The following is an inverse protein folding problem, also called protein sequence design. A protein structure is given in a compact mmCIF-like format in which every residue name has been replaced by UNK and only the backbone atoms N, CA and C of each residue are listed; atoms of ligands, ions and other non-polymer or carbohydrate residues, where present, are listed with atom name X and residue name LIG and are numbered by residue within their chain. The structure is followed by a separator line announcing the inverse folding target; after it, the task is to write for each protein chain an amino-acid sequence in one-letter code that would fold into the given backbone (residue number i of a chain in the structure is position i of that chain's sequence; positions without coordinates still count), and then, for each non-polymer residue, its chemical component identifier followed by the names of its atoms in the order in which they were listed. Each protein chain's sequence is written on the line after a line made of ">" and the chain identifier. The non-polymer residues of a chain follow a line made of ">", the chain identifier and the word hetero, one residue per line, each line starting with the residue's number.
data_IF_750551868840
#
_entry.id   IF_750551868840
#
_cell.length_a   1.000
_cell.length_b   1.000
_cell.length_c   1.000
_cell.angle_alpha   90.00
_cell.angle_beta   90.00
_cell.angle_gamma   90.00
#
_symmetry.space_group_name_H-M   'P 1'
#
loop_
_entity.id
_entity.type
_entity.pdbx_description
1 polymer ?
#
# COMPACT_ATOMS: atom_id res chain seq x y z
N UNK A 1 112.30 -55.16 -75.25
CA UNK A 1 112.23 -54.58 -73.93
C UNK A 1 111.67 -55.12 -73.15
N UNK A 2 111.18 -56.54 -72.85
CA UNK A 2 111.25 -56.48 -71.48
C UNK A 2 110.49 -56.06 -71.12
N UNK A 3 108.94 -56.24 -70.87
CA UNK A 3 108.23 -56.08 -69.64
C UNK A 3 108.58 -56.14 -68.01
N UNK A 4 109.51 -55.50 -67.59
CA UNK A 4 109.51 -55.50 -66.31
C UNK A 4 108.22 -55.90 -65.50
N UNK A 5 107.55 -56.55 -65.36
CA UNK A 5 106.65 -56.90 -64.22
C UNK A 5 106.81 -56.87 -62.67
N UNK A 6 106.84 -55.67 -62.39
CA UNK A 6 107.26 -55.14 -61.22
C UNK A 6 106.15 -55.55 -59.94
N UNK A 7 105.05 -55.86 -60.13
CA UNK A 7 103.91 -56.63 -59.39
C UNK A 7 104.35 -58.31 -59.10
N UNK A 8 104.43 -58.51 -57.87
CA UNK A 8 104.62 -60.16 -57.52
C UNK A 8 103.38 -60.89 -57.97
N UNK A 9 102.45 -60.32 -58.11
CA UNK A 9 100.89 -60.82 -58.13
C UNK A 9 100.18 -60.20 -59.31
N UNK A 10 98.99 -61.08 -59.31
CA UNK A 10 98.42 -60.46 -59.85
C UNK A 10 96.96 -60.30 -58.96
N UNK A 11 96.31 -59.22 -59.00
CA UNK A 11 95.34 -58.92 -57.80
C UNK A 11 94.24 -59.21 -58.78
N UNK A 12 93.00 -59.87 -57.77
CA UNK A 12 91.84 -60.14 -58.49
C UNK A 12 91.10 -58.94 -59.08
N UNK A 13 90.73 -59.50 -60.62
CA UNK A 13 90.22 -58.29 -61.45
C UNK A 13 88.82 -57.80 -60.59
N UNK A 14 88.58 -56.69 -61.15
CA UNK A 14 87.22 -55.62 -60.03
C UNK A 14 86.12 -56.29 -60.79
N UNK A 15 86.18 -56.99 -61.67
CA UNK A 15 84.64 -57.64 -62.32
C UNK A 15 84.45 -59.10 -61.97
N UNK A 16 85.64 -59.59 -60.70
CA UNK A 16 85.25 -61.04 -60.25
C UNK A 16 85.87 -60.55 -59.15
N UNK A 17 86.36 -59.87 -58.04
CA UNK A 17 86.44 -59.45 -56.90
C UNK A 17 85.39 -59.56 -56.07
N UNK A 18 83.86 -58.93 -56.53
CA UNK A 18 82.76 -59.52 -55.59
C UNK A 18 83.01 -60.84 -55.55
N UNK A 19 83.12 -61.95 -56.13
CA UNK A 19 82.85 -62.84 -56.07
C UNK A 19 84.08 -64.07 -55.43
N UNK A 20 85.53 -63.10 -56.04
CA UNK A 20 86.94 -63.67 -54.80
C UNK A 20 86.35 -63.43 -53.62
N UNK A 21 86.09 -62.01 -53.21
CA UNK A 21 85.82 -61.96 -51.32
C UNK A 21 84.60 -62.56 -50.78
N UNK A 22 83.69 -62.90 -51.53
CA UNK A 22 82.20 -63.50 -50.97
C UNK A 22 82.61 -65.20 -50.77
N UNK A 23 83.30 -65.69 -51.78
CA UNK A 23 83.79 -67.15 -51.60
C UNK A 23 84.82 -67.35 -50.81
N UNK A 24 84.41 -68.33 -49.30
CA UNK A 24 85.36 -68.82 -48.58
C UNK A 24 86.46 -69.01 -49.36
N UNK A 25 87.51 -68.62 -48.67
CA UNK A 25 88.84 -69.12 -49.15
C UNK A 25 89.57 -68.95 -50.72
N UNK A 26 88.36 -67.62 -51.66
CA UNK A 26 88.48 -67.48 -52.64
C UNK A 26 89.89 -66.46 -53.18
N UNK A 27 90.58 -66.02 -52.13
CA UNK A 27 91.77 -65.12 -52.32
C UNK A 27 93.05 -66.16 -52.70
N UNK A 28 93.18 -67.64 -51.87
CA UNK A 28 93.41 -68.02 -52.20
C UNK A 28 94.68 -68.56 -53.44
N UNK A 29 94.23 -68.62 -54.43
CA UNK A 29 95.05 -68.78 -56.32
C UNK A 29 95.98 -67.60 -56.16
N UNK A 30 95.44 -66.33 -55.52
CA UNK A 30 96.25 -65.17 -55.30
C UNK A 30 97.56 -65.43 -54.36
N UNK A 31 97.07 -66.01 -53.10
CA UNK A 31 97.75 -66.42 -52.29
C UNK A 31 98.70 -67.58 -52.13
N UNK A 32 98.58 -68.46 -53.61
CA UNK A 32 98.84 -69.41 -53.81
C UNK A 32 100.00 -68.65 -54.57
N UNK A 33 99.90 -67.90 -55.81
CA UNK A 33 100.88 -67.07 -56.55
C UNK A 33 102.32 -66.75 -55.62
N UNK A 34 101.64 -65.76 -54.43
CA UNK A 34 102.69 -64.89 -53.72
C UNK A 34 103.81 -65.88 -53.01
N UNK A 35 103.20 -67.22 -52.53
CA UNK A 35 103.66 -68.27 -52.07
C UNK A 35 104.41 -68.68 -52.76
N UNK A 36 104.47 -69.36 -53.94
CA UNK A 36 105.29 -70.26 -54.80
C UNK A 36 106.27 -69.28 -55.31
N UNK A 37 106.22 -67.79 -55.49
CA UNK A 37 107.43 -67.00 -55.98
C UNK A 37 108.35 -66.60 -54.26
N UNK A 38 107.63 -66.81 -52.91
CA UNK A 38 108.32 -66.83 -52.43
C UNK A 38 109.64 -68.03 -52.03
N UNK A 39 108.65 -69.16 -52.23
CA UNK A 39 109.01 -70.80 -51.89
C UNK A 39 110.63 -70.66 -53.09
N UNK A 40 110.45 -70.07 -54.34
CA UNK A 40 111.43 -69.62 -55.13
C UNK A 40 112.56 -69.23 -54.97
N UNK A 41 112.38 -68.01 -54.05
CA UNK A 41 113.36 -67.11 -53.53
C UNK A 41 114.37 -68.26 -52.46
N UNK A 42 115.78 -68.25 -52.75
CA UNK A 42 116.92 -68.51 -51.79
C UNK A 42 117.59 -67.24 -51.34
N UNK A 43 117.61 -67.11 -49.84
CA UNK A 43 118.23 -66.17 -48.83
C UNK A 43 119.56 -66.28 -49.07
N UNK A 44 120.06 -64.91 -49.14
CA UNK A 44 121.51 -64.71 -48.59
C UNK A 44 121.79 -63.70 -48.36
N UNK A 45 122.09 -63.99 -46.96
CA UNK A 45 122.39 -62.71 -45.82
C UNK A 45 123.82 -62.69 -45.94
N UNK A 46 124.66 -63.40 -46.50
CA UNK A 46 126.06 -62.87 -46.18
C UNK A 46 126.56 -61.68 -47.42
N UNK A 47 126.01 -61.40 -48.15
CA UNK A 47 126.14 -60.23 -49.14
C UNK A 47 125.46 -59.06 -48.65
N UNK A 48 125.61 -58.02 -49.65
CA UNK A 48 124.77 -56.51 -49.29
C UNK A 48 123.65 -56.99 -50.56
N UNK A 49 123.98 -57.35 -51.32
CA UNK A 49 122.74 -57.63 -52.81
C UNK A 49 121.84 -58.34 -52.12
N UNK A 50 122.39 -59.97 -51.46
CA UNK A 50 121.09 -60.65 -51.01
C UNK A 50 120.30 -59.98 -49.67
N UNK A 51 120.52 -59.41 -49.16
CA UNK A 51 119.90 -59.01 -47.76
C UNK A 51 118.81 -57.60 -48.32
N UNK A 52 119.50 -56.90 -49.26
CA UNK A 52 118.63 -55.93 -50.09
C UNK A 52 117.72 -56.94 -50.86
N UNK A 53 117.86 -58.05 -51.48
CA UNK A 53 116.80 -58.79 -52.22
C UNK A 53 116.07 -58.97 -51.36
N UNK A 54 115.97 -60.10 -50.18
CA UNK A 54 115.25 -60.13 -48.93
C UNK A 54 114.07 -59.24 -48.49
N UNK A 55 114.92 -57.85 -48.23
CA UNK A 55 114.12 -56.63 -48.12
C UNK A 55 113.13 -56.45 -48.80
N UNK A 56 113.77 -56.10 -50.71
CA UNK A 56 112.71 -56.29 -51.60
C UNK A 56 111.03 -57.08 -51.99
N UNK A 57 111.53 -58.53 -51.88
CA UNK A 57 110.34 -59.52 -51.67
C UNK A 57 109.87 -59.34 -49.99
N UNK A 58 110.16 -58.87 -49.60
CA UNK A 58 109.47 -58.77 -48.36
C UNK A 58 108.44 -57.47 -48.28
N UNK A 59 108.97 -55.96 -48.89
CA UNK A 59 107.98 -54.88 -49.45
C UNK A 59 107.17 -55.37 -50.15
N UNK A 60 107.77 -56.06 -51.06
CA UNK A 60 106.54 -56.57 -52.22
C UNK A 60 105.28 -57.34 -51.82
N UNK A 61 105.78 -58.60 -50.71
CA UNK A 61 104.34 -58.95 -50.33
C UNK A 61 103.89 -57.73 -49.39
N UNK A 62 104.18 -57.29 -48.16
CA UNK A 62 103.40 -56.22 -47.78
C UNK A 62 102.54 -55.22 -48.71
N UNK A 63 102.62 -54.83 -49.76
CA UNK A 63 102.67 -53.87 -51.15
C UNK A 63 101.08 -54.59 -51.68
N UNK A 64 101.42 -55.98 -51.68
CA UNK A 64 100.36 -56.89 -51.86
C UNK A 64 99.10 -57.01 -51.30
N UNK A 65 99.22 -57.27 -49.61
CA UNK A 65 98.54 -57.13 -48.97
C UNK A 65 97.92 -55.87 -48.60
N UNK A 66 98.72 -55.13 -48.89
CA UNK A 66 98.01 -53.58 -48.80
C UNK A 66 96.59 -53.25 -49.78
N UNK A 67 96.82 -54.02 -51.45
CA UNK A 67 96.46 -54.26 -52.29
C UNK A 67 94.77 -54.55 -51.82
N UNK A 68 95.26 -56.18 -51.74
CA UNK A 68 94.11 -57.26 -51.78
C UNK A 68 93.51 -56.41 -50.42
N UNK A 69 94.04 -55.70 -49.12
CA UNK A 69 93.06 -55.38 -48.44
C UNK A 69 91.87 -54.34 -48.83
N UNK A 70 92.90 -53.08 -49.38
CA UNK A 70 92.07 -51.87 -50.10
C UNK A 70 91.04 -52.49 -51.33
N UNK A 71 90.95 -53.36 -51.59
CA UNK A 71 90.04 -53.92 -52.90
C UNK A 71 88.90 -54.67 -52.29
N UNK A 72 89.12 -54.94 -50.86
CA UNK A 72 87.97 -55.43 -50.38
C UNK A 72 87.47 -54.44 -49.68
N UNK A 73 88.05 -53.54 -48.86
CA UNK A 73 87.64 -52.63 -48.11
C UNK A 73 86.45 -51.82 -49.21
N UNK A 74 87.38 -51.28 -50.67
CA UNK A 74 86.03 -50.20 -51.46
C UNK A 74 85.06 -51.22 -51.77
N UNK A 75 85.24 -52.87 -51.88
CA UNK A 75 83.99 -53.29 -52.95
C UNK A 75 82.67 -53.14 -51.24
N UNK A 76 83.43 -53.17 -49.65
CA UNK A 76 82.51 -53.09 -48.83
C UNK A 76 81.95 -51.74 -48.39
N UNK A 77 82.83 -51.19 -49.28
CA UNK A 77 82.38 -49.39 -49.01
C UNK A 77 81.08 -49.45 -49.92
N UNK A 78 81.40 -49.60 -51.67
CA UNK A 78 80.33 -49.43 -52.19
C UNK A 78 78.87 -50.41 -51.94
N UNK A 79 79.02 -51.23 -51.43
CA UNK A 79 78.22 -52.50 -50.91
C UNK A 79 77.51 -51.82 -50.35
N UNK A 80 77.94 -51.53 -49.44
CA UNK A 80 77.42 -50.51 -48.14
C UNK A 80 76.33 -49.25 -48.46
N UNK A 81 76.78 -48.48 -49.32
CA UNK A 81 76.45 -47.77 -50.24
C UNK A 81 75.06 -47.67 -51.09
N UNK A 82 74.77 -49.05 -51.75
CA UNK A 82 73.74 -49.52 -52.27
C UNK A 82 72.02 -49.79 -51.79
N UNK A 83 72.57 -49.92 -50.27
CA UNK A 83 70.65 -49.90 -49.28
C UNK A 83 70.58 -48.46 -49.05
N UNK A 84 71.60 -47.43 -48.51
CA UNK A 84 71.46 -46.12 -48.63
C UNK A 84 70.95 -45.56 -49.63
N UNK A 85 71.88 -45.61 -50.94
CA UNK A 85 70.87 -45.46 -52.31
C UNK A 85 69.22 -45.60 -52.54
N UNK A 86 69.02 -47.15 -52.46
CA UNK A 86 67.68 -47.38 -52.40
C UNK A 86 67.04 -47.16 -51.61
N UNK A 87 67.52 -47.06 -50.29
CA UNK A 87 66.26 -46.34 -49.81
C UNK A 87 66.24 -44.64 -49.49
N UNK A 88 67.11 -43.72 -50.01
CA UNK A 88 66.78 -42.76 -50.33
C UNK A 88 65.55 -42.35 -51.59
N UNK A 89 66.23 -43.45 -52.77
CA UNK A 89 65.12 -43.27 -53.94
C UNK A 89 63.68 -44.40 -53.69
N UNK A 90 63.89 -44.58 -52.72
CA UNK A 90 62.39 -45.26 -52.22
C UNK A 90 61.34 -44.29 -51.47
N UNK A 91 61.64 -43.09 -50.86
CA UNK A 91 61.47 -42.31 -49.96
C UNK A 91 61.42 -41.03 -50.78
N UNK A 92 62.17 -40.87 -52.14
CA UNK A 92 61.56 -40.10 -52.84
C UNK A 92 60.59 -40.52 -53.48
N UNK A 93 60.70 -41.55 -53.90
CA UNK A 93 58.89 -42.20 -54.80
C UNK A 93 58.21 -42.15 -54.02
N UNK A 94 57.82 -42.30 -53.05
CA UNK A 94 57.05 -42.42 -51.74
C UNK A 94 56.56 -40.86 -51.54
N UNK A 95 57.10 -40.37 -51.56
CA UNK A 95 56.78 -38.77 -51.32
C UNK A 95 56.71 -37.99 -52.77
N UNK A 96 57.20 -37.99 -53.89
CA UNK A 96 56.46 -38.31 -55.10
C UNK A 96 55.42 -38.30 -55.42
N UNK A 97 54.90 -39.60 -55.24
CA UNK A 97 53.44 -40.19 -55.47
C UNK A 97 52.66 -39.59 -54.22
N UNK A 98 53.25 -39.67 -53.37
CA UNK A 98 51.72 -38.80 -52.48
C UNK A 98 51.93 -37.54 -52.36
N UNK A 99 52.42 -36.88 -53.35
CA UNK A 99 52.52 -35.17 -53.90
C UNK A 99 51.28 -35.27 -54.85
N UNK A 100 51.66 -36.32 -56.09
CA UNK A 100 50.81 -36.19 -56.90
C UNK A 100 49.28 -37.07 -56.82
N UNK A 101 49.25 -37.45 -55.80
CA UNK A 101 48.11 -38.32 -55.29
C UNK A 101 47.28 -36.51 -55.01
N UNK A 102 47.69 -35.83 -53.99
CA UNK A 102 47.27 -34.36 -53.52
C UNK A 102 46.82 -33.95 -54.37
N UNK A 103 47.88 -33.60 -55.48
CA UNK A 103 47.71 -32.27 -56.61
C UNK A 103 46.39 -32.66 -57.67
N UNK A 104 46.42 -34.44 -57.79
CA UNK A 104 45.43 -34.90 -58.77
C UNK A 104 43.64 -35.18 -57.81
N UNK A 105 43.69 -35.24 -56.62
CA UNK A 105 42.98 -34.73 -55.33
C UNK A 105 42.05 -33.19 -55.60
N UNK A 106 43.09 -32.82 -55.66
CA UNK A 106 43.38 -31.44 -55.28
C UNK A 106 41.80 -30.32 -55.65
N UNK A 107 41.34 -30.58 -57.23
CA UNK A 107 40.35 -29.94 -57.95
C UNK A 107 38.91 -30.64 -57.13
N UNK A 108 39.02 -32.13 -56.71
CA UNK A 108 38.06 -32.02 -56.63
C UNK A 108 37.43 -32.60 -55.20
N UNK A 109 38.72 -31.54 -54.18
CA UNK A 109 38.32 -31.09 -52.82
C UNK A 109 38.31 -29.72 -53.18
N UNK A 110 38.24 -28.91 -53.78
CA UNK A 110 37.78 -27.66 -53.94
C UNK A 110 36.40 -27.79 -54.82
N UNK A 111 35.96 -28.38 -55.35
CA UNK A 111 35.03 -28.31 -55.94
C UNK A 111 33.91 -29.19 -54.77
N UNK A 112 34.26 -30.08 -54.10
CA UNK A 112 33.52 -30.60 -52.87
C UNK A 112 33.26 -29.63 -51.86
N UNK A 113 34.57 -28.51 -51.24
CA UNK A 113 34.04 -27.23 -50.58
C UNK A 113 33.49 -26.49 -51.01
N UNK A 114 33.67 -25.87 -52.24
CA UNK A 114 32.38 -25.18 -53.29
C UNK A 114 30.87 -25.63 -52.97
N UNK A 115 30.63 -26.92 -53.32
CA UNK A 115 29.17 -27.30 -53.01
C UNK A 115 29.00 -27.49 -51.67
N UNK A 116 29.72 -27.63 -50.58
CA UNK A 116 29.46 -27.40 -49.34
C UNK A 116 28.80 -26.22 -49.02
N UNK A 117 30.01 -24.86 -49.46
CA UNK A 117 29.94 -23.95 -49.15
C UNK A 117 28.37 -23.37 -49.87
N UNK A 118 28.30 -23.66 -51.03
CA UNK A 118 26.92 -23.15 -51.62
C UNK A 118 25.54 -23.63 -51.25
N UNK A 119 25.67 -25.25 -50.68
CA UNK A 119 24.51 -26.01 -49.90
C UNK A 119 24.30 -24.82 -48.79
N UNK A 120 25.31 -24.80 -47.97
CA UNK A 120 25.62 -23.96 -46.67
C UNK A 120 24.06 -22.27 -46.97
N UNK A 121 25.28 -21.85 -47.98
CA UNK A 121 24.83 -20.05 -47.94
C UNK A 121 22.99 -20.65 -48.27
N UNK A 122 22.41 -21.65 -49.34
CA UNK A 122 21.18 -21.76 -49.18
C UNK A 122 20.15 -22.01 -48.45
N UNK A 123 20.79 -23.03 -47.09
CA UNK A 123 19.98 -23.40 -46.12
C UNK A 123 20.15 -22.24 -45.14
N UNK A 124 21.24 -21.25 -45.42
CA UNK A 124 21.22 -19.88 -44.55
C UNK A 124 20.30 -19.20 -44.89
N UNK A 125 20.08 -18.84 -45.91
CA UNK A 125 18.89 -18.29 -46.68
C UNK A 125 17.51 -19.10 -45.96
N UNK A 126 17.13 -19.93 -45.94
CA UNK A 126 15.73 -20.56 -45.71
C UNK A 126 15.96 -20.58 -44.49
N UNK A 127 17.11 -20.25 -43.98
CA UNK A 127 16.73 -20.61 -42.22
C UNK A 127 16.52 -18.72 -41.75
N UNK A 128 17.12 -17.98 -42.57
CA UNK A 128 16.96 -16.43 -42.58
C UNK A 128 15.77 -16.21 -42.54
N UNK A 129 14.80 -16.72 -43.51
CA UNK A 129 13.34 -16.93 -43.67
C UNK A 129 12.60 -17.62 -43.22
N UNK A 130 12.87 -18.39 -42.79
CA UNK A 130 12.26 -19.17 -41.04
C UNK A 130 12.15 -18.49 -39.91
N UNK A 131 13.48 -17.57 -39.72
CA UNK A 131 13.31 -16.71 -38.69
C UNK A 131 12.80 -15.59 -38.69
N UNK A 132 12.09 -15.38 -39.94
CA UNK A 132 11.12 -14.07 -39.81
C UNK A 132 9.65 -14.40 -39.58
N UNK A 133 9.41 -15.96 -39.65
CA UNK A 133 8.03 -16.56 -38.96
C UNK A 133 7.76 -16.55 -37.38
N UNK A 134 9.21 -16.01 -36.50
CA UNK A 134 8.57 -16.62 -35.20
C UNK A 134 9.09 -15.14 -34.30
N UNK A 135 9.02 -15.58 -32.75
CA UNK A 135 9.84 -14.45 -31.96
C UNK A 135 8.88 -13.02 -32.23
N UNK A 136 7.46 -13.30 -31.77
CA UNK A 136 7.00 -12.41 -32.20
C UNK A 136 6.48 -11.31 -30.63
N UNK A 137 6.70 -12.03 -29.26
CA UNK A 137 6.22 -11.87 -28.44
C UNK A 137 7.24 -10.32 -27.93
N UNK A 138 6.35 -9.90 -27.32
CA UNK A 138 6.37 -8.54 -26.82
C UNK A 138 6.18 -7.37 -28.05
N UNK A 139 6.57 -7.71 -29.56
CA UNK A 139 6.90 -6.73 -30.83
C UNK A 139 5.72 -6.20 -30.88
N UNK A 140 5.95 -4.45 -31.19
CA UNK A 140 4.64 -4.04 -31.63
C UNK A 140 4.11 -4.09 -32.97
N UNK A 141 2.62 -3.75 -33.56
CA UNK A 141 2.09 -4.12 -34.52
C UNK A 141 3.04 -3.44 -35.85
N UNK A 142 3.67 -2.15 -35.71
CA UNK A 142 4.42 -1.26 -36.78
C UNK A 142 5.66 -2.01 -36.81
N UNK A 143 6.24 -2.36 -35.71
CA UNK A 143 7.62 -3.29 -35.84
C UNK A 143 7.46 -4.84 -36.87
N UNK A 144 6.66 -5.65 -36.52
CA UNK A 144 5.87 -6.70 -37.41
C UNK A 144 5.56 -6.37 -38.97
N UNK A 145 4.88 -5.37 -39.41
CA UNK A 145 4.69 -4.65 -40.78
C UNK A 145 6.02 -4.69 -41.10
N UNK A 146 7.08 -3.97 -40.45
CA UNK A 146 8.69 -3.57 -41.41
C UNK A 146 8.91 -4.97 -41.74
N UNK A 147 9.16 -5.95 -40.69
CA UNK A 147 9.46 -6.95 -40.68
C UNK A 147 8.74 -7.85 -41.94
N UNK A 148 7.28 -8.18 -42.04
CA UNK A 148 6.62 -8.08 -43.40
C UNK A 148 7.47 -7.66 -44.51
N UNK A 149 7.37 -6.41 -44.72
CA UNK A 149 8.31 -5.86 -45.74
C UNK A 149 9.31 -6.49 -46.21
N UNK A 150 10.23 -6.67 -44.99
CA UNK A 150 11.38 -7.28 -45.37
C UNK A 150 11.47 -8.59 -45.83
N UNK A 151 10.15 -9.84 -45.31
CA UNK A 151 10.39 -10.45 -45.73
C UNK A 151 9.92 -10.58 -47.17
N UNK A 152 8.81 -10.06 -47.34
CA UNK A 152 8.28 -9.62 -48.62
C UNK A 152 9.28 -9.13 -50.26
N UNK A 153 10.40 -8.67 -49.62
CA UNK A 153 11.81 -8.32 -50.23
C UNK A 153 12.50 -9.22 -50.22
N UNK A 154 12.83 -10.02 -49.56
CA UNK A 154 13.46 -11.32 -49.84
C UNK A 154 13.29 -11.87 -51.02
N UNK A 155 13.92 -11.84 -52.79
CA UNK A 155 13.65 -12.47 -53.68
C UNK A 155 13.65 -14.35 -53.46
N UNK A 156 13.13 -14.84 -54.26
CA UNK A 156 13.34 -16.21 -54.24
C UNK A 156 13.04 -17.04 -55.51
N UNK A 157 14.33 -17.37 -56.02
CA UNK A 157 14.15 -17.59 -57.47
C UNK A 157 15.47 -18.83 -57.94
N UNK A 158 15.41 -18.24 -58.87
CA UNK A 158 16.91 -19.38 -59.65
C UNK A 158 18.12 -19.79 -58.92
N UNK A 159 18.53 -18.66 -58.46
CA UNK A 159 19.85 -18.31 -57.56
C UNK A 159 19.84 -19.07 -56.09
N UNK A 160 18.92 -19.96 -56.11
CA UNK A 160 18.59 -21.03 -55.19
C UNK A 160 18.51 -22.32 -55.62
N UNK A 161 18.46 -22.79 -56.99
CA UNK A 161 18.79 -23.85 -57.16
C UNK A 161 17.49 -24.85 -56.80
N UNK A 162 17.80 -26.02 -56.28
CA UNK A 162 17.35 -27.36 -56.25
C UNK A 162 16.75 -26.81 -54.50
N UNK A 163 16.88 -25.85 -54.06
CA UNK A 163 16.45 -25.33 -52.69
C UNK A 163 15.03 -23.94 -53.27
N UNK A 164 14.99 -24.03 -54.48
CA UNK A 164 14.50 -22.77 -54.46
C UNK A 164 12.54 -22.90 -54.11
N UNK A 165 12.28 -24.52 -54.28
CA UNK A 165 10.68 -24.85 -53.73
C UNK A 165 10.93 -25.25 -52.15
N UNK A 166 11.87 -25.67 -51.76
CA UNK A 166 11.95 -25.21 -50.23
C UNK A 166 12.04 -23.64 -49.87
N UNK A 167 12.93 -22.96 -50.06
CA UNK A 167 12.45 -20.96 -49.95
C UNK A 167 11.18 -20.95 -50.40
N UNK A 168 10.40 -20.92 -50.74
CA UNK A 168 9.17 -20.73 -51.09
C UNK A 168 8.62 -21.30 -50.19
N UNK A 169 8.35 -22.22 -49.70
CA UNK A 169 7.64 -22.77 -48.73
C UNK A 169 7.90 -22.35 -47.56
N UNK A 170 9.32 -22.10 -47.28
CA UNK A 170 9.42 -21.53 -45.93
C UNK A 170 9.46 -20.03 -46.24
N UNK A 171 9.24 -19.20 -46.86
CA UNK A 171 8.93 -17.71 -47.34
C UNK A 171 7.16 -18.01 -47.03
N UNK A 172 6.19 -18.45 -47.59
CA UNK A 172 4.79 -18.54 -47.58
C UNK A 172 4.09 -19.16 -45.93
N UNK A 173 5.18 -19.86 -45.35
CA UNK A 173 4.75 -20.37 -44.01
C UNK A 173 5.13 -19.05 -42.97
N UNK A 174 6.22 -18.14 -42.95
CA UNK A 174 6.84 -17.00 -42.61
C UNK A 174 5.49 -15.87 -42.48
N UNK A 175 5.08 -15.78 -43.91
CA UNK A 175 4.44 -14.75 -44.37
C UNK A 175 3.03 -15.13 -43.66
N UNK A 176 2.51 -16.19 -43.56
CA UNK A 176 1.38 -16.58 -42.83
C UNK A 176 1.25 -16.39 -41.34
N UNK A 177 2.55 -16.98 -40.62
CA UNK A 177 2.76 -16.69 -39.27
C UNK A 177 3.15 -15.22 -38.76
N UNK A 178 3.77 -14.26 -39.57
CA UNK A 178 3.96 -12.79 -39.65
C UNK A 178 2.27 -12.16 -39.71
N UNK A 179 1.56 -12.54 -40.55
CA UNK A 179 0.42 -11.62 -41.12
C UNK A 179 -0.58 -12.35 -40.02
N UNK A 180 -0.60 -13.57 -38.89
CA UNK A 180 -1.56 -14.00 -38.02
C UNK A 180 -0.98 -13.18 -36.87
N UNK A 181 0.21 -12.67 -37.17
CA UNK A 181 1.00 -12.01 -35.43
C UNK A 181 0.47 -10.31 -35.51
N UNK A 182 0.67 -10.51 -37.18
CA UNK A 182 0.08 -8.55 -37.25
C UNK A 182 -1.11 -8.69 -36.43
N UNK A 183 -2.11 -9.13 -36.99
CA UNK A 183 -3.23 -9.24 -36.77
C UNK A 183 -3.88 -9.11 -35.14
N UNK A 184 -3.48 -10.05 -35.02
CA UNK A 184 -3.32 -10.71 -33.18
C UNK A 184 -3.30 -9.04 -32.58
N UNK A 185 -1.85 -8.64 -33.19
CA UNK A 185 -1.52 -6.95 -32.11
C UNK A 185 -2.07 -6.24 -32.58
N UNK A 186 -2.71 -6.17 -34.16
CA UNK A 186 -3.28 -4.74 -33.85
C UNK A 186 -4.40 -4.58 -33.04
N UNK A 187 -5.46 -5.86 -32.90
CA UNK A 187 -6.69 -6.29 -32.49
C UNK A 187 -6.32 -5.70 -30.51
N UNK A 188 -4.82 -6.49 -30.31
CA UNK A 188 -4.75 -6.26 -29.09
C UNK A 188 -4.29 -4.64 -28.50
N UNK A 189 -3.91 -4.38 -29.51
CA UNK A 189 -3.54 -2.53 -29.07
C UNK A 189 -4.63 -1.54 -29.47
N UNK A 190 -5.79 -2.14 -30.47
CA UNK A 190 -6.86 -1.12 -30.33
C UNK A 190 -7.74 -1.58 -29.13
N UNK A 191 -7.41 -2.84 -28.69
CA UNK A 191 -8.57 -2.85 -27.65
C UNK A 191 -7.86 -2.40 -26.29
N UNK A 192 -6.82 -2.18 -26.19
CA UNK A 192 -6.03 -1.71 -25.28
C UNK A 192 -6.31 0.34 -25.62
N UNK A 193 -5.82 0.37 -26.47
CA UNK A 193 -6.35 1.90 -26.42
C UNK A 193 -7.86 2.19 -26.64
N UNK A 194 -9.16 1.78 -27.33
CA UNK A 194 -10.15 1.80 -26.38
C UNK A 194 -10.69 1.39 -24.99
N UNK A 195 -9.63 0.63 -24.52
CA UNK A 195 -9.91 0.10 -22.74
C UNK A 195 -9.65 1.78 -21.93
N UNK A 196 -8.28 2.10 -22.62
CA UNK A 196 -7.57 3.47 -22.13
C UNK A 196 -8.79 4.53 -22.31
N UNK A 197 -9.55 4.73 -23.46
CA UNK A 197 -10.05 5.83 -23.24
C UNK A 197 -12.23 5.67 -23.07
N UNK A 198 -11.69 4.77 -22.38
CA UNK A 198 -13.40 4.03 -21.80
C UNK A 198 -12.85 4.40 -20.29
N UNK A 199 -11.94 4.11 -19.71
CA UNK A 199 -10.96 4.73 -18.57
C UNK A 199 -10.98 6.31 -18.29
N UNK A 200 -10.88 6.72 -19.04
CA UNK A 200 -10.47 8.62 -19.45
C UNK A 200 -12.07 9.23 -19.53
N UNK A 201 -13.03 8.36 -19.99
CA UNK A 201 -14.20 9.03 -20.25
C UNK A 201 -15.03 8.65 -18.66
N UNK A 202 -15.06 7.72 -18.35
CA UNK A 202 -15.44 7.22 -17.20
C UNK A 202 -14.61 8.53 -15.48
N UNK A 203 -13.48 8.65 -15.67
CA UNK A 203 -12.77 9.28 -15.12
C UNK A 203 -13.52 10.91 -15.23
N UNK A 204 -13.63 11.12 -16.48
CA UNK A 204 -13.99 12.15 -16.61
C UNK A 204 -15.36 12.78 -16.47
N UNK A 205 -16.34 11.67 -16.10
CA UNK A 205 -17.43 11.50 -15.53
C UNK A 205 -17.79 11.60 -14.29
N UNK A 206 -16.60 10.62 -13.81
CA UNK A 206 -16.73 10.74 -12.40
C UNK A 206 -16.60 12.33 -11.40
N UNK A 207 -14.70 12.84 -12.24
CA UNK A 207 -15.24 14.32 -11.79
C UNK A 207 -16.21 15.35 -12.17
N UNK A 208 -16.76 15.35 -12.80
CA UNK A 208 -17.77 15.92 -13.18
C UNK A 208 -19.31 15.83 -12.36
N UNK A 209 -19.36 14.80 -12.05
CA UNK A 209 -20.44 14.15 -11.12
C UNK A 209 -19.94 15.00 -9.70
N UNK A 210 -18.37 14.72 -9.38
CA UNK A 210 -17.65 15.40 -8.07
C UNK A 210 -18.46 16.56 -7.96
N UNK A 211 -18.05 17.66 -9.45
CA UNK A 211 -18.11 18.77 -9.14
C UNK A 211 -19.37 19.08 -9.27
N UNK A 212 -20.25 18.85 -9.93
CA UNK A 212 -21.74 19.27 -9.65
C UNK A 212 -22.44 18.22 -8.24
N UNK A 213 -22.17 17.70 -7.79
CA UNK A 213 -22.15 16.86 -6.30
C UNK A 213 -21.50 18.20 -5.36
N UNK A 214 -20.39 18.68 -5.52
CA UNK A 214 -20.18 19.88 -4.85
C UNK A 214 -20.63 21.50 -4.59
N UNK A 215 -21.21 21.28 -6.28
CA UNK A 215 -21.70 22.48 -6.74
C UNK A 215 -23.26 22.76 -5.95
N UNK A 216 -23.83 21.65 -6.14
CA UNK A 216 -25.43 21.14 -5.44
C UNK A 216 -25.28 21.27 -3.83
N UNK A 217 -24.19 20.62 -3.28
CA UNK A 217 -23.89 20.70 -1.67
C UNK A 217 -23.81 22.31 -1.44
N UNK A 218 -22.47 23.31 -2.46
CA UNK A 218 -22.35 24.56 -1.77
C UNK A 218 -23.65 25.42 -1.48
N UNK A 219 -24.60 25.22 -3.14
CA UNK A 219 -25.98 26.39 -3.56
C UNK A 219 -26.61 25.53 -2.13
N UNK A 220 -27.29 24.51 -1.45
CA UNK A 220 -27.60 23.84 -0.84
C UNK A 220 -27.35 24.57 0.64
N UNK A 221 -26.50 24.32 0.87
CA UNK A 221 -25.94 25.11 2.09
C UNK A 221 -26.01 26.30 1.93
N UNK A 222 -25.53 27.26 0.77
CA UNK A 222 -25.74 28.68 0.98
C UNK A 222 -27.22 29.01 1.13
N UNK A 223 -28.15 27.81 0.19
CA UNK A 223 -29.88 28.42 0.20
C UNK A 223 -30.43 27.68 1.97
N UNK A 224 -30.03 26.96 2.60
CA UNK A 224 -29.91 26.96 4.05
C UNK A 224 -29.57 27.65 4.75
N UNK A 225 -28.41 28.25 4.36
CA UNK A 225 -27.94 29.50 5.29
C UNK A 225 -28.50 30.80 4.80
N UNK A 226 -29.25 31.09 4.13
CA UNK A 226 -29.84 32.31 3.68
C UNK A 226 -31.06 32.17 4.40
N UNK A 227 -32.20 31.21 4.36
CA UNK A 227 -33.06 30.64 4.74
C UNK A 227 -33.00 30.50 6.18
N UNK A 228 -32.17 29.93 6.97
CA UNK A 228 -32.02 30.13 8.27
C UNK A 228 -31.35 31.63 9.09
N UNK A 229 -31.25 32.48 8.05
CA UNK A 229 -31.03 33.91 8.38
C UNK A 229 -32.21 35.18 7.76
N UNK A 230 -33.15 34.32 7.17
CA UNK A 230 -34.34 35.67 6.88
C UNK A 230 -35.25 34.98 7.79
N UNK A 231 -35.14 33.15 8.73
CA UNK A 231 -35.87 32.94 9.40
C UNK A 231 -35.77 33.86 10.80
N UNK A 232 -34.22 33.83 11.33
CA UNK A 232 -33.73 34.21 12.23
C UNK A 232 -34.22 35.87 12.56
N UNK A 233 -34.00 36.40 11.14
CA UNK A 233 -34.54 37.85 11.08
C UNK A 233 -36.08 38.32 11.14
N UNK A 234 -36.34 37.12 10.87
CA UNK A 234 -38.30 37.14 11.35
C UNK A 234 -38.68 37.08 12.34
N UNK A 235 -38.15 35.92 13.01
CA UNK A 235 -38.05 35.45 14.99
C UNK A 235 -37.72 36.85 15.51
N UNK A 236 -36.56 37.61 15.14
CA UNK A 236 -35.90 38.53 15.82
C UNK A 236 -37.12 39.72 15.54
N UNK A 237 -37.80 39.96 14.43
CA UNK A 237 -38.90 41.10 14.47
C UNK A 237 -40.17 40.44 15.41
N UNK A 238 -40.66 39.09 14.78
CA UNK A 238 -41.50 39.10 16.11
C UNK A 238 -41.46 38.76 17.50
N UNK A 239 -40.29 38.23 17.65
CA UNK A 239 -39.22 38.95 19.46
C UNK A 239 -39.71 39.95 19.33
N UNK A 240 -39.36 41.26 18.65
CA UNK A 240 -39.16 42.33 19.19
C UNK A 240 -40.71 42.98 19.51
N UNK A 241 -41.67 42.81 18.37
CA UNK A 241 -43.06 42.91 18.22
C UNK A 241 -43.66 42.79 20.07
N UNK A 242 -43.43 41.49 20.40
CA UNK A 242 -43.73 40.73 21.23
C UNK A 242 -42.90 41.30 22.52
N UNK A 243 -42.03 41.52 22.54
CA UNK A 243 -41.60 42.77 23.67
C UNK A 243 -42.06 44.02 24.05
N UNK A 244 -42.12 44.62 22.34
CA UNK A 244 -42.84 45.71 22.29
C UNK A 244 -44.45 45.90 23.15
N UNK A 245 -44.93 45.20 22.18
CA UNK A 245 -46.52 44.88 23.11
C UNK A 245 -46.46 44.41 24.66
N UNK A 246 -45.85 43.62 25.05
CA UNK A 246 -45.67 43.10 26.33
C UNK A 246 -44.98 44.26 27.29
N UNK A 247 -43.95 45.17 26.69
CA UNK A 247 -43.73 46.54 27.52
C UNK A 247 -45.12 47.32 27.60
N UNK A 248 -45.70 46.81 26.13
CA UNK A 248 -46.98 47.97 26.66
C UNK A 248 -48.12 47.74 27.32
N UNK A 249 -48.38 46.36 27.90
CA UNK A 249 -49.23 46.08 28.36
C UNK A 249 -49.06 46.34 29.66
N UNK A 250 -47.72 45.88 29.90
CA UNK A 250 -47.09 46.01 31.45
C UNK A 250 -46.97 47.38 31.60
N UNK A 251 -47.19 48.54 30.62
CA UNK A 251 -47.16 49.95 31.21
C UNK A 251 -48.46 50.30 31.24
N UNK A 252 -49.21 49.43 30.28
CA UNK A 252 -50.64 49.80 30.63
C UNK A 252 -51.45 49.38 31.88
N UNK A 253 -50.83 48.05 32.46
CA UNK A 253 -51.28 47.18 33.54
C UNK A 253 -50.89 48.13 34.55
N UNK A 254 -49.07 48.69 34.61
CA UNK A 254 -48.87 49.27 35.66
C UNK A 254 -49.65 50.99 35.81
N UNK A 255 -50.23 51.46 34.50
CA UNK A 255 -50.87 52.19 35.08
C UNK A 255 -52.40 52.66 35.17
N UNK A 256 -52.70 51.38 35.08
CA UNK A 256 -54.61 50.70 35.66
C UNK A 256 -54.19 50.69 36.66
N UNK A 257 -53.69 50.04 37.76
CA UNK A 257 -52.84 49.36 38.77
C UNK A 257 -52.56 50.43 40.23
N UNK A 258 -51.69 51.61 38.99
CA UNK A 258 -51.42 52.97 39.70
C UNK A 258 -53.09 53.78 39.99
N UNK A 259 -54.16 53.90 39.12
CA UNK A 259 -54.92 54.43 39.18
C UNK A 259 -56.08 54.08 39.86
N UNK A 260 -56.31 52.64 39.82
CA UNK A 260 -56.32 51.79 41.32
C UNK A 260 -56.32 52.02 42.39
N UNK A 261 -54.71 52.22 42.63
CA UNK A 261 -54.22 52.16 44.16
C UNK A 261 -54.20 53.75 44.34
N UNK A 262 -54.85 54.62 43.50
CA UNK A 262 -54.38 56.28 44.05
C UNK A 262 -56.01 56.77 44.12
N UNK A 263 -56.81 55.94 43.27
CA UNK A 263 -58.31 56.03 43.57
C UNK A 263 -58.34 55.24 45.04
N UNK A 264 -57.99 54.20 45.26
CA UNK A 264 -57.83 53.40 46.75
C UNK A 264 -57.74 54.14 47.86
N UNK A 265 -56.27 54.96 47.40
CA UNK A 265 -55.94 55.91 48.45
C UNK A 265 -57.08 56.71 48.69
N UNK A 266 -57.07 57.46 47.68
CA UNK A 266 -57.95 58.83 48.08
C UNK A 266 -59.56 58.49 48.78
N UNK A 267 -60.15 57.27 48.43
CA UNK A 267 -61.02 56.25 49.00
C UNK A 267 -60.68 56.03 50.39
N UNK A 268 -59.70 55.24 50.95
CA UNK A 268 -59.23 55.45 52.37
C UNK A 268 -58.80 56.98 52.98
N UNK A 269 -58.41 57.95 52.21
CA UNK A 269 -58.08 58.83 52.93
C UNK A 269 -59.63 60.06 53.52
N UNK A 270 -60.28 59.67 52.41
CA UNK A 270 -61.79 59.85 52.53
C UNK A 270 -62.34 59.30 54.04
N UNK A 271 -61.98 57.97 54.00
CA UNK A 271 -62.72 57.06 54.79
C UNK A 271 -61.82 57.39 56.06
N UNK A 272 -60.89 57.74 55.94
CA UNK A 272 -60.18 57.92 57.26
C UNK A 272 -60.36 59.11 57.93
N UNK A 273 -60.73 60.37 57.11
CA UNK A 273 -61.22 61.57 57.23
C UNK A 273 -62.77 61.36 57.68
N UNK A 274 -63.38 61.02 57.47
CA UNK A 274 -64.64 60.25 58.13
C UNK A 274 -64.73 59.33 58.98
N UNK A 275 -63.97 58.58 59.55
CA UNK A 275 -63.49 58.07 60.82
C UNK A 275 -63.12 59.09 61.88
N UNK A 276 -61.88 59.81 61.42
CA UNK A 276 -61.85 60.94 62.47
C UNK A 276 -62.56 61.90 62.85
N UNK A 277 -63.40 62.01 62.44
CA UNK A 277 -64.94 63.19 62.59
C UNK A 277 -65.48 62.63 63.41
N UNK A 278 -65.81 61.43 62.97
CA UNK A 278 -66.98 60.62 63.61
C UNK A 278 -66.33 60.26 64.85
N UNK A 279 -65.09 59.75 65.33
CA UNK A 279 -64.48 59.22 66.38
C UNK A 279 -64.40 60.21 67.35
N UNK A 280 -63.90 61.57 66.83
CA UNK A 280 -63.96 62.81 67.57
C UNK A 280 -65.33 63.09 68.29
N UNK A 281 -66.48 63.36 67.49
CA UNK A 281 -67.78 63.12 68.14
C UNK A 281 -68.32 62.52 68.73
N UNK A 282 -67.61 60.83 68.59
CA UNK A 282 -68.20 60.03 69.69
C UNK A 282 -67.32 60.08 71.03
N UNK A 283 -65.97 60.88 70.99
CA UNK A 283 -65.44 61.04 71.89
C UNK A 283 -65.96 62.22 72.77
N UNK A 284 -66.66 63.26 72.45
CA UNK A 284 -66.94 64.55 72.41
C UNK A 284 -68.27 63.98 73.55
N UNK A 285 -69.42 63.66 72.67
CA UNK A 285 -70.94 62.82 73.17
C UNK A 285 -70.75 62.03 74.29
N UNK A 286 -69.19 61.20 74.72
CA UNK A 286 -69.37 59.92 75.72
C UNK A 286 -68.96 60.82 76.77
N UNK A 287 -68.25 61.93 76.64
CA UNK A 287 -67.55 62.90 78.04
C UNK A 287 -68.84 63.91 78.64
N UNK A 288 -69.94 64.09 78.18
CA UNK A 288 -70.58 64.62 78.55
C UNK A 288 -71.94 63.72 78.91
N UNK A 289 -72.08 62.96 78.15
CA UNK A 289 -73.37 61.75 78.77
C UNK A 289 -72.27 61.16 80.10
N UNK A 290 -71.05 60.66 80.46
CA UNK A 290 -70.67 60.82 81.75
C UNK A 290 -70.64 61.24 82.88
N UNK A 291 -70.55 62.54 82.63
CA UNK A 291 -70.49 63.73 83.68
C UNK A 291 -72.76 63.84 84.14
N UNK A 292 -73.52 63.91 83.38
CA UNK A 292 -74.67 63.78 83.15
C UNK A 292 -75.02 62.71 83.87
N UNK A 293 -74.77 61.72 84.11
CA UNK A 293 -74.89 60.61 84.86
C UNK A 293 -74.83 60.78 86.09
N UNK A 294 -73.22 60.64 86.51
CA UNK A 294 -73.37 60.85 87.94
C UNK A 294 -74.00 61.83 88.49
N UNK A 295 -74.15 63.05 88.13
CA UNK A 295 -75.23 63.49 88.85
C UNK A 295 -76.37 63.37 89.30
N UNK A 296 -77.12 62.72 88.06
CA UNK A 296 -79.03 62.31 87.95
C UNK A 296 -78.92 60.70 88.94
N UNK A 297 -77.95 60.07 89.19
CA UNK A 297 -77.64 59.18 90.10
C UNK A 297 -77.67 59.42 91.09
N UNK A 298 -77.03 60.73 92.12
CA UNK A 298 -77.01 60.80 93.36
C UNK A 298 -78.11 61.71 93.65
N UNK A 299 -78.88 62.33 92.78
CA UNK A 299 -80.36 62.86 93.22
C UNK A 299 -81.40 61.99 92.98
N UNK A 300 -81.24 60.89 92.20
CA UNK A 300 -82.62 59.70 92.42
C UNK A 300 -82.37 58.81 93.45
N UNK A 301 -80.90 58.75 94.80
CA UNK A 301 -81.23 57.72 95.68
C UNK A 301 -81.84 58.80 96.94
N UNK A 302 -81.84 59.80 97.01
CA UNK A 302 -82.37 60.70 98.09
C UNK A 302 -83.77 61.04 97.79
N UNK A 303 -84.01 61.31 97.03
CA UNK A 303 -85.61 61.20 96.03
C UNK A 303 -86.64 59.90 96.48
N UNK A 304 -85.72 58.60 96.30
CA UNK A 304 -86.88 57.64 96.41
C UNK A 304 -87.04 57.20 98.32
N UNK A 305 -85.55 57.77 99.17
CA UNK A 305 -85.94 56.99 100.50
C UNK A 305 -86.85 58.35 101.11
N UNK A 306 -87.14 59.25 100.70
CA UNK A 306 -88.25 60.08 101.23
C UNK A 306 -89.68 59.47 100.99
N UNK A 307 -89.71 59.27 99.76
CA UNK A 307 -90.71 58.87 99.29
C UNK A 307 -91.57 57.44 99.72
N UNK A 308 -90.69 56.41 100.42
CA UNK A 308 -91.00 55.37 100.89
C UNK A 308 -91.67 55.53 102.24
N UNK A 309 -91.29 56.36 103.29
CA UNK A 309 -91.83 56.81 104.57
C UNK A 309 -92.98 56.99 104.77
N UNK A 310 -93.23 58.15 103.66
CA UNK A 310 -94.79 58.67 103.64
C UNK A 310 -95.81 57.73 103.14
N UNK A 311 -95.46 56.90 102.07
CA UNK A 311 -96.20 55.57 101.61
C UNK A 311 -96.60 54.81 103.14
N UNK A 312 -96.07 54.28 103.50
CA UNK A 312 -95.95 52.94 104.32
C UNK A 312 -97.09 53.75 106.01
N UNK A 313 -96.94 55.05 106.71
CA UNK A 313 -97.68 55.62 106.85
C UNK A 313 -99.07 56.01 107.02
N UNK A 314 -99.40 56.34 105.56
CA UNK A 314 -101.15 56.40 104.98
C UNK A 314 -101.60 55.16 105.22
N UNK A 315 -100.94 54.09 104.76
CA UNK A 315 -101.57 52.55 104.18
C UNK A 315 -101.69 52.26 105.77
N UNK A 316 -101.06 52.52 106.68
CA UNK A 316 -101.17 51.88 107.75
C UNK A 316 -102.35 51.93 109.24
N UNK A 317 -102.73 53.54 108.30
CA UNK A 317 -103.57 54.62 109.34
C UNK A 317 -105.07 54.24 108.59
N UNK A 318 -104.85 54.05 107.34
CA UNK A 318 -106.27 53.18 106.74
C UNK A 318 -106.91 52.01 107.02
N UNK A 319 -106.13 51.13 107.49
CA UNK A 319 -106.14 49.93 107.70
C UNK A 319 -106.71 49.99 109.25
N UNK A 320 -106.42 50.55 109.94
CA UNK A 320 -106.54 50.72 111.41
C UNK A 320 -107.79 51.65 111.58
N UNK A 321 -108.61 52.51 110.65
CA UNK A 321 -109.81 52.90 110.49
C UNK A 321 -110.68 52.20 110.01
N UNK A 322 -110.72 51.00 109.11
CA UNK A 322 -111.16 50.01 108.70
C UNK A 322 -111.79 49.43 110.03
N UNK A 323 -110.48 48.53 110.93
CA UNK A 323 -110.80 47.79 111.81
C UNK A 323 -111.66 48.38 112.98
N UNK A 324 -111.49 49.45 113.30
CA UNK A 324 -112.23 50.78 114.06
C UNK A 324 -113.87 50.88 113.71
N UNK A 325 -113.98 50.86 112.50
CA UNK A 325 -115.79 50.82 112.11
C UNK A 325 -116.17 49.75 111.97
N UNK A 326 -115.02 48.37 111.93
CA UNK A 326 -115.73 47.21 112.03
C UNK A 326 -116.28 46.87 113.32
N UNK A 327 -115.55 47.08 114.54
CA UNK A 327 -115.45 47.00 115.77
C UNK A 327 -116.65 47.93 116.51
N UNK A 328 -116.76 49.09 116.16
CA UNK A 328 -117.96 49.93 116.12
C UNK A 328 -119.40 49.54 115.49
N UNK A 329 -118.87 48.97 114.36
CA UNK A 329 -120.46 48.20 114.36
C UNK A 329 -120.65 47.19 115.14
N UNK A 330 -119.83 46.31 115.43
CA UNK A 330 -120.48 45.05 116.49
C UNK A 330 -120.67 45.51 117.38
N UNK A 331 -120.97 46.56 117.92
CA UNK A 331 -121.80 47.21 119.00
C UNK A 331 -120.98 47.80 120.18
N UNK A 332 -119.82 48.05 120.00
CA UNK A 332 -118.56 49.02 120.99
C UNK A 332 -119.08 49.90 120.76
N UNK A 333 -118.40 51.42 122.20
CA UNK A 333 -118.51 52.49 121.46
C UNK A 333 -117.42 53.00 121.11
N UNK A 334 -116.99 54.56 120.57
CA UNK A 334 -116.19 54.30 119.36
C UNK A 334 -114.59 54.39 120.07
N UNK A 335 -114.84 54.78 121.72
CA UNK A 335 -113.44 55.27 122.57
C UNK A 335 -112.83 53.66 123.04
N UNK A 336 -113.96 53.05 123.01
CA UNK A 336 -113.78 51.31 123.42
C UNK A 336 -112.75 50.98 122.40
N UNK A 337 -113.26 51.29 121.11
CA UNK A 337 -113.17 50.22 119.60
C UNK A 337 -111.69 50.79 119.10
N UNK A 338 -111.53 52.38 119.46
CA UNK A 338 -110.15 53.18 119.66
C UNK A 338 -108.97 51.96 120.42
N UNK A 339 -109.15 52.44 121.64
CA UNK A 339 -108.19 51.60 122.36
C UNK A 339 -108.43 49.80 122.21
N UNK A 340 -108.81 49.34 121.48
CA UNK A 340 -108.88 48.28 121.18
C UNK A 340 -107.87 47.92 120.29
N UNK A 341 -107.83 49.07 119.49
CA UNK A 341 -107.63 49.04 117.80
C UNK A 341 -105.84 49.18 118.78
N UNK A 342 -105.39 50.41 119.44
CA UNK A 342 -104.41 50.39 120.09
C UNK A 342 -103.85 49.75 120.67
N UNK A 343 -104.11 48.88 121.58
CA UNK A 343 -103.88 47.98 122.38
C UNK A 343 -102.93 46.72 121.44
N UNK A 344 -103.71 46.31 120.35
CA UNK A 344 -103.57 44.96 119.49
C UNK A 344 -102.31 45.68 118.45
N UNK A 345 -102.93 47.10 117.99
CA UNK A 345 -101.28 47.33 116.94
C UNK A 345 -100.15 47.70 118.12
N UNK A 346 -99.92 47.92 119.18
CA UNK A 346 -99.18 48.05 120.30
C UNK A 346 -98.24 46.57 120.76
N UNK A 347 -99.31 45.42 119.95
CA UNK A 347 -99.55 44.10 120.64
C UNK A 347 -99.05 43.53 122.10
N UNK A 348 -99.72 44.37 123.06
CA UNK A 348 -99.97 44.67 124.01
C UNK A 348 -101.10 43.62 124.68
N UNK A 349 -101.84 43.00 123.62
CA UNK A 349 -102.64 41.94 123.71
C UNK A 349 -102.08 40.71 122.70
N UNK A 350 -101.39 39.71 124.01
CA UNK A 350 -101.13 38.55 123.55
C UNK A 350 -102.03 37.56 122.42
N UNK A 351 -101.71 37.01 121.48
CA UNK A 351 -101.87 36.51 120.15
C UNK A 351 -103.54 37.09 119.42
N UNK A 352 -103.06 38.09 119.59
CA UNK A 352 -104.12 39.25 118.60
C UNK A 352 -103.70 40.21 117.40
N UNK A 353 -103.44 40.52 116.28
CA UNK A 353 -102.66 40.85 115.27
C UNK A 353 -103.84 41.75 114.23
N UNK A 354 -103.44 43.19 113.70
CA UNK A 354 -103.48 43.92 112.52
C UNK A 354 -102.50 43.46 111.39
N UNK A 355 -103.53 43.26 110.09
CA UNK A 355 -102.25 43.00 109.34
C UNK A 355 -102.39 44.15 108.54
N UNK A 356 -100.54 44.67 107.84
CA UNK A 356 -100.88 45.97 107.50
C UNK A 356 -100.36 46.13 105.70
#
# INVERSE_FOLDING_TARGET
>A
MKEENTDLIALPPSETAMQVYSTPMGLDPFLAQIKAELDAFVPDVTTKKGRDAIASIAYKVAKGKTALDNIGKDLVAELKDVPKKIDAERKRMRDLLDLWKDEVRAPLTAWEEAEEARKQEHQSCINRIQFFGQGFEGVDAETLKQRLSELEAIAIGDHLEEFEAEAHRAKAKALEALNAAIAAREKHEAEQAELARLRAEAAAREQKEREERIAREAAERAQREAEAKAQAEREAVIRREQETKAAAERRELELTLAAERAEREKAEAVQREQQAKADAERRAAAAVEEEQRRVAAQAAVEAAEAKRRERDKAHKAAINRSALEAFVQGGMTEECAKLAVTLIAKKSIPAVSIAY
#
